data_IF_769582118402
#
_entry.id   IF_769582118402
#
_cell.length_a   1.000
_cell.length_b   1.000
_cell.length_c   1.000
_cell.angle_alpha   90.00
_cell.angle_beta   90.00
_cell.angle_gamma   90.00
#
_symmetry.space_group_name_H-M   'P 1'
#
loop_
_entity.id
_entity.type
_entity.pdbx_description
1 polymer ?
#
# COMPACT_ATOMS: atom_id res chain seq x y z
N UNK A 1 42.90 -31.55 7.54
CA UNK A 1 41.47 -31.07 8.04
C UNK A 1 41.52 -29.54 7.65
N UNK A 2 40.33 -29.28 6.54
CA UNK A 2 40.17 -28.06 6.51
C UNK A 2 38.51 -27.82 6.43
N UNK A 3 38.62 -27.13 7.46
CA UNK A 3 36.78 -26.25 7.68
C UNK A 3 37.18 -25.17 7.42
N UNK A 4 36.22 -25.14 5.61
CA UNK A 4 35.40 -24.59 5.24
C UNK A 4 33.95 -23.57 6.00
N UNK A 5 34.50 -22.85 7.01
CA UNK A 5 33.28 -22.30 7.48
C UNK A 5 32.60 -21.45 6.76
N UNK A 6 31.74 -21.51 5.67
CA UNK A 6 30.68 -21.12 5.20
C UNK A 6 30.58 -20.00 5.93
N UNK A 7 30.46 -18.69 5.73
CA UNK A 7 29.78 -17.87 6.74
C UNK A 7 28.52 -17.66 5.69
N UNK A 8 27.43 -17.82 6.39
CA UNK A 8 26.27 -17.52 6.00
C UNK A 8 25.90 -16.11 6.69
N UNK A 9 25.61 -15.05 5.14
CA UNK A 9 25.37 -13.67 5.78
C UNK A 9 24.32 -13.75 5.64
N UNK A 10 23.68 -13.11 6.65
CA UNK A 10 21.94 -13.12 7.34
C UNK A 10 21.77 -11.67 6.64
N UNK A 11 21.19 -11.66 5.52
CA UNK A 11 20.94 -10.49 4.91
C UNK A 11 19.55 -10.31 6.06
N UNK A 12 19.52 -9.30 6.73
CA UNK A 12 18.67 -8.62 7.84
C UNK A 12 17.79 -7.96 6.43
N UNK A 13 16.60 -8.15 6.23
CA UNK A 13 15.80 -6.78 4.80
C UNK A 13 15.00 -6.81 6.43
N UNK A 14 15.36 -5.50 6.99
CA UNK A 14 14.45 -4.77 8.14
C UNK A 14 12.91 -4.35 6.92
N UNK A 15 11.97 -5.15 7.07
CA UNK A 15 10.50 -4.70 6.94
C UNK A 15 10.01 -3.74 7.29
N UNK A 16 10.17 -2.60 6.87
CA UNK A 16 10.06 -0.95 7.95
C UNK A 16 8.57 -1.08 7.21
N UNK A 17 7.23 -1.21 8.58
CA UNK A 17 6.26 -1.09 7.92
C UNK A 17 5.67 0.17 6.78
N UNK A 18 6.29 1.18 6.67
CA UNK A 18 6.44 2.33 5.92
C UNK A 18 6.51 2.18 4.35
N UNK A 19 7.35 0.38 4.52
CA UNK A 19 7.26 0.17 2.98
C UNK A 19 6.66 -0.68 1.89
N UNK A 20 6.20 -0.29 1.15
CA UNK A 20 5.83 -1.20 0.05
C UNK A 20 6.68 -2.02 -0.69
N UNK A 21 5.82 -3.31 -0.80
CA UNK A 21 6.57 -4.52 -1.20
C UNK A 21 7.99 -4.37 -2.74
N UNK A 22 8.03 -2.92 -3.32
CA UNK A 22 8.37 -2.45 -3.72
C UNK A 22 9.83 -2.06 -3.57
N UNK A 23 9.88 -1.76 -2.17
CA UNK A 23 10.83 -0.34 -1.29
C UNK A 23 10.50 0.14 -1.43
N UNK A 24 9.62 1.50 -2.07
CA UNK A 24 9.28 2.37 -1.84
C UNK A 24 8.49 2.89 -0.34
N UNK A 25 8.81 3.89 0.61
CA UNK A 25 8.64 4.72 1.21
C UNK A 25 7.04 5.53 1.68
N UNK A 26 6.02 4.91 2.38
CA UNK A 26 4.89 5.64 2.42
C UNK A 26 5.67 7.36 3.33
N UNK A 27 4.51 7.97 2.89
CA UNK A 27 4.69 9.40 3.38
C UNK A 27 4.09 8.99 4.92
N UNK A 28 5.18 10.03 6.27
CA UNK A 28 4.84 9.51 7.60
C UNK A 28 3.40 10.03 7.96
N UNK A 29 2.25 11.10 7.28
CA UNK A 29 1.38 11.03 7.35
C UNK A 29 0.33 10.42 6.70
N UNK A 30 0.49 9.31 6.29
CA UNK A 30 -0.14 8.55 5.53
C UNK A 30 -0.05 7.13 6.43
N UNK A 31 0.51 6.78 6.43
CA UNK A 31 1.13 5.15 7.34
C UNK A 31 1.57 5.65 8.49
N UNK A 32 0.82 4.97 9.21
CA UNK A 32 1.11 5.18 11.40
C UNK A 32 2.32 4.30 11.37
N UNK A 33 2.88 3.04 10.98
CA UNK A 33 3.64 2.27 10.94
C UNK A 33 3.33 0.88 11.67
N UNK A 34 2.37 0.54 11.65
CA UNK A 34 2.01 -0.84 11.85
C UNK A 34 1.87 -2.09 10.69
N UNK A 35 3.47 -2.97 11.04
CA UNK A 35 3.66 -3.97 9.90
C UNK A 35 2.56 -5.32 10.13
N UNK A 36 2.21 -5.37 11.24
CA UNK A 36 1.25 -6.40 11.39
C UNK A 36 -0.48 -6.10 11.28
N UNK A 37 -0.56 -5.25 11.24
CA UNK A 37 -2.20 -4.64 10.66
C UNK A 37 -2.22 -3.89 9.81
N UNK A 38 -0.90 -3.67 9.14
CA UNK A 38 -0.52 -3.24 7.68
C UNK A 38 -1.75 -2.12 7.40
N UNK A 39 -1.03 -1.28 7.50
CA UNK A 39 -2.24 0.41 7.30
C UNK A 39 -2.22 0.76 5.83
N UNK A 40 -1.14 0.63 4.96
CA UNK A 40 -1.12 0.92 3.89
C UNK A 40 -0.35 -0.45 2.48
N UNK A 41 -0.77 -0.61 1.81
CA UNK A 41 -0.91 -1.80 0.58
C UNK A 41 -0.93 -1.45 -0.70
N UNK A 42 -0.22 -1.75 -1.29
CA UNK A 42 -0.80 -1.77 -3.05
C UNK A 42 -2.20 -2.55 -3.21
N UNK A 43 -2.96 -2.19 -4.04
CA UNK A 43 -4.07 -2.78 -4.31
C UNK A 43 -3.95 -3.09 -5.74
N UNK A 44 -5.03 -4.05 -6.27
CA UNK A 44 -5.38 -4.44 -7.62
C UNK A 44 -5.54 -3.20 -8.72
N UNK A 45 -5.35 -3.03 -9.56
CA UNK A 45 -5.68 -1.63 -10.05
C UNK A 45 -7.52 -1.89 -10.67
N UNK A 46 -7.51 -3.53 -10.55
CA UNK A 46 -8.95 -3.96 -11.18
C UNK A 46 -9.84 -3.60 -9.94
N UNK A 47 -9.61 -3.01 -8.98
CA UNK A 47 -10.51 -2.42 -7.75
C UNK A 47 -11.02 -1.16 -8.10
N UNK A 48 -9.82 -0.33 -8.88
CA UNK A 48 -10.01 1.18 -9.38
C UNK A 48 -10.59 1.23 -10.65
N UNK A 49 -11.61 2.44 -10.53
CA UNK A 49 -11.95 2.78 -11.38
C UNK A 49 -12.49 4.37 -11.38
N UNK A 50 -11.55 4.99 -12.58
CA UNK A 50 -11.60 6.39 -12.97
C UNK A 50 -12.69 6.76 -13.28
N UNK A 51 -13.48 8.05 -12.51
CA UNK A 51 -14.89 8.74 -12.84
C UNK A 51 -14.44 9.72 -13.40
N UNK A 52 -15.37 10.61 -13.90
CA UNK A 52 -14.96 12.43 -14.16
C UNK A 52 -14.46 13.00 -12.98
N UNK A 53 -14.91 12.80 -11.72
CA UNK A 53 -14.51 13.50 -10.62
C UNK A 53 -13.28 12.97 -9.49
N UNK A 54 -12.88 11.72 -9.46
CA UNK A 54 -11.79 10.89 -8.88
C UNK A 54 -12.03 9.92 -9.38
N UNK A 55 -11.21 9.10 -8.11
CA UNK A 55 -11.54 7.51 -8.58
C UNK A 55 -12.35 6.88 -7.05
N UNK A 56 -13.46 5.73 -7.76
CA UNK A 56 -14.08 4.65 -7.16
C UNK A 56 -13.55 3.40 -6.53
N UNK A 57 -12.74 3.23 -6.01
CA UNK A 57 -12.27 2.19 -5.17
C UNK A 57 -12.89 1.24 -4.80
N UNK A 58 -13.14 -0.03 -4.79
CA UNK A 58 -13.77 -0.93 -4.33
C UNK A 58 -13.06 -2.73 -4.04
N UNK A 59 -12.68 -2.46 -2.46
CA UNK A 59 -12.06 -3.58 -1.99
C UNK A 59 -12.63 -4.53 -1.58
N UNK A 60 -12.21 -5.66 -1.62
CA UNK A 60 -13.01 -7.22 -1.26
C UNK A 60 -11.72 -8.02 -0.33
N UNK A 61 -12.23 -8.42 0.73
CA UNK A 61 -11.04 -9.21 1.33
C UNK A 61 -10.13 -9.86 0.59
N UNK A 62 -8.74 -9.69 1.43
CA UNK A 62 -7.67 -10.44 -0.22
C UNK A 62 -7.19 -9.07 -0.96
N UNK A 63 -7.83 -8.27 -1.17
CA UNK A 63 -7.32 -6.99 -1.98
C UNK A 63 -6.40 -6.19 -1.14
N UNK A 64 -6.48 -5.75 -0.10
CA UNK A 64 -5.94 -5.37 0.89
C UNK A 64 -5.93 -5.99 2.18
N UNK A 65 -4.62 -6.31 3.35
CA UNK A 65 -4.60 -7.27 4.24
C UNK A 65 -5.81 -6.25 5.04
N UNK A 66 -5.62 -5.53 5.57
CA UNK A 66 -7.35 -5.20 6.89
C UNK A 66 -9.03 -5.29 6.07
N UNK A 67 -8.99 -5.42 5.18
CA UNK A 67 -10.02 -5.67 4.63
C UNK A 67 -10.67 -7.11 4.95
N UNK A 68 -11.86 -7.07 5.44
CA UNK A 68 -12.61 -8.08 6.13
C UNK A 68 -13.92 -8.13 5.19
N UNK A 69 -14.60 -7.34 4.88
CA UNK A 69 -15.61 -7.44 4.18
C UNK A 69 -15.27 -6.31 3.36
N UNK A 70 -16.73 -6.21 1.88
CA UNK A 70 -16.54 -5.21 0.91
C UNK A 70 -16.00 -4.05 1.25
N UNK A 71 -15.55 -2.92 0.79
CA UNK A 71 -15.49 -1.49 1.21
C UNK A 71 -15.34 -1.00 -0.07
N UNK A 72 -16.20 0.48 -0.60
CA UNK A 72 -16.24 1.41 -1.52
C UNK A 72 -15.89 2.64 -0.64
N UNK A 73 -14.74 3.27 -1.16
CA UNK A 73 -14.37 4.67 -1.32
C UNK A 73 -14.35 5.34 -2.57
N UNK A 74 -14.15 7.02 -2.27
CA UNK A 74 -14.54 7.72 -3.50
C UNK A 74 -13.02 8.86 -2.92
N UNK A 75 -12.52 9.22 -3.99
CA UNK A 75 -10.86 9.92 -3.44
C UNK A 75 -10.63 10.83 -5.15
N UNK A 76 -11.44 12.19 -4.68
CA UNK A 76 -11.42 12.85 -5.90
C UNK A 76 -10.19 13.37 -6.27
N UNK A 77 -9.72 13.88 -7.70
CA UNK A 77 -8.17 13.57 -8.38
C UNK A 77 -7.39 14.69 -7.52
N UNK A 78 -8.03 15.54 -6.62
CA UNK A 78 -7.08 16.90 -6.06
C UNK A 78 -6.47 15.94 -4.76
N UNK A 79 -7.25 15.02 -4.14
CA UNK A 79 -6.36 14.27 -2.99
C UNK A 79 -5.74 12.77 -3.03
N UNK A 80 -5.30 12.81 -4.52
CA UNK A 80 -4.33 11.53 -4.44
C UNK A 80 -3.43 11.95 -5.07
N UNK A 81 -2.55 11.43 -4.13
CA UNK A 81 -0.70 11.46 -4.20
C UNK A 81 -0.19 10.10 -5.59
N UNK A 82 0.46 10.85 -6.24
CA UNK A 82 1.49 9.89 -7.02
C UNK A 82 2.24 8.95 -6.02
N UNK A 83 1.67 7.88 -6.95
CA UNK A 83 2.51 6.77 -6.34
C UNK A 83 3.94 6.62 -6.31
N UNK A 84 5.32 5.99 -5.83
CA UNK A 84 6.54 6.03 -5.79
C UNK A 84 6.96 4.83 -7.12
N UNK A 85 6.21 3.86 -7.18
CA UNK A 85 6.48 2.59 -7.26
C UNK A 85 5.66 2.19 -8.80
N UNK A 86 4.59 2.88 -9.41
CA UNK A 86 3.44 2.98 -10.52
C UNK A 86 2.29 1.80 -10.58
N UNK A 87 2.58 1.86 -8.97
CA UNK A 87 1.53 0.75 -8.37
C UNK A 87 0.04 1.44 -7.76
N UNK A 88 -0.85 1.25 -7.47
CA UNK A 88 -1.91 1.45 -6.64
C UNK A 88 -2.09 1.32 -5.33
N UNK A 89 -2.31 2.25 -4.53
CA UNK A 89 -1.77 2.28 -2.88
C UNK A 89 -2.97 2.55 -2.16
N UNK A 90 -3.49 2.23 -1.35
CA UNK A 90 -4.25 2.69 0.13
C UNK A 90 -3.94 2.72 0.95
N UNK A 91 -4.04 3.78 2.18
CA UNK A 91 -3.99 3.58 3.38
C UNK A 91 -5.26 3.62 4.24
N UNK A 92 -5.80 2.50 4.88
CA UNK A 92 -6.76 2.47 5.82
C UNK A 92 -6.33 2.56 6.94
N UNK A 93 -7.35 3.88 7.99
CA UNK A 93 -6.99 4.26 9.15
C UNK A 93 -8.11 5.13 9.36
N UNK A 94 -8.52 4.82 10.60
CA UNK A 94 -8.38 3.92 11.95
C UNK A 94 -8.79 2.55 11.79
N UNK A 95 -10.28 2.16 10.81
CA UNK A 95 -10.37 1.45 10.84
C UNK A 95 -10.54 0.87 8.66
N UNK A 96 -11.06 -0.52 8.80
CA UNK A 96 -11.24 -0.74 7.14
C UNK A 96 -11.94 0.49 6.42
N UNK A 97 -13.11 0.83 6.94
CA UNK A 97 -13.99 1.33 5.89
C UNK A 97 -13.28 3.16 6.10
N UNK A 98 -12.18 3.47 6.65
CA UNK A 98 -11.53 4.62 6.42
C UNK A 98 -10.69 5.30 5.31
N UNK A 99 -10.37 5.41 4.36
CA UNK A 99 -9.44 6.07 3.75
C UNK A 99 -8.63 6.87 4.11
N UNK A 100 -7.63 6.66 4.11
CA UNK A 100 -6.38 8.23 4.92
C UNK A 100 -5.57 8.16 3.89
N UNK A 101 -5.16 8.02 2.98
CA UNK A 101 -4.40 8.15 1.54
C UNK A 101 -5.02 7.15 0.61
N UNK A 102 -4.81 7.63 -0.78
CA UNK A 102 -5.06 6.88 -1.56
C UNK A 102 -3.71 7.34 -2.81
N UNK A 103 -3.14 6.77 -3.54
CA UNK A 103 -1.72 6.34 -4.00
C UNK A 103 -2.41 5.76 -5.60
N UNK A 104 -1.92 6.51 -6.61
CA UNK A 104 -2.05 6.84 -8.07
C UNK A 104 -0.62 6.48 -8.91
N UNK A 105 -0.60 5.27 -10.16
CA UNK A 105 0.32 5.86 -10.85
C UNK A 105 0.11 7.29 -11.62
N UNK A 106 1.73 7.68 -11.82
CA UNK A 106 1.64 9.12 -12.28
C UNK A 106 1.36 9.15 -13.61
N UNK A 107 1.33 8.28 -13.94
CA UNK A 107 0.63 8.51 -15.65
C UNK A 107 -0.89 8.35 -15.65
N UNK A 108 -1.76 8.13 -14.57
CA UNK A 108 -3.37 8.42 -14.67
C UNK A 108 -3.79 9.38 -14.20
N UNK A 109 -2.94 10.50 -14.15
CA UNK A 109 -3.20 11.84 -13.68
C UNK A 109 -3.19 12.88 -14.86
#
# INVERSE_FOLDING_TARGET
>A
MIVMAAMLEHLSVSASAHKADSGWTYPPACCHGDPMTGECSSIPGTTVTPTPDGYVIILRPGDHRRVTHQDRYFVPYDSVIPSGDDDFHICLHPTEEHENCFFAPAETM
#
